data_IF_098586103103
#
_entry.id   IF_098586103103
#
_cell.length_a   1.000
_cell.length_b   1.000
_cell.length_c   1.000
_cell.angle_alpha   90.00
_cell.angle_beta   90.00
_cell.angle_gamma   90.00
#
_symmetry.space_group_name_H-M   'P 1'
#
loop_
_entity.id
_entity.type
_entity.pdbx_description
1 polymer ?
#
# COMPACT_ATOMS: atom_id res chain seq x y z
N UNK A 1 2.18 4.57 32.19
CA UNK A 1 2.24 3.01 32.31
C UNK A 1 1.25 2.68 32.58
N UNK A 2 0.20 2.02 32.20
CA UNK A 2 -0.53 0.99 32.63
C UNK A 2 -0.21 0.20 33.40
N UNK A 3 0.65 -0.07 33.56
CA UNK A 3 1.04 -1.33 34.74
C UNK A 3 0.56 -2.31 34.48
N UNK A 4 0.24 -3.39 35.16
CA UNK A 4 -0.66 -4.63 34.49
C UNK A 4 -2.17 -4.22 34.43
N UNK A 5 -2.34 -3.25 34.21
CA UNK A 5 -3.98 -2.72 33.42
C UNK A 5 -4.29 -3.02 32.38
N UNK A 6 -5.14 -3.84 31.96
CA UNK A 6 -5.62 -3.93 30.73
C UNK A 6 -6.71 -2.82 30.75
N UNK A 7 -6.29 -2.19 29.61
CA UNK A 7 -7.54 -1.52 28.91
C UNK A 7 -8.85 -2.20 28.32
N UNK A 8 -10.26 -2.12 28.62
CA UNK A 8 -11.39 -3.19 27.99
C UNK A 8 -11.38 -3.06 26.17
N UNK A 9 -11.69 -3.68 25.67
CA UNK A 9 -12.26 -4.07 24.62
C UNK A 9 -13.78 -4.84 24.38
N UNK A 10 -14.28 -4.04 23.07
CA UNK A 10 -15.81 -4.60 22.73
C UNK A 10 -15.73 -5.44 21.45
N UNK A 11 -16.17 -6.33 21.62
CA UNK A 11 -16.57 -7.05 19.84
C UNK A 11 -18.15 -6.76 19.65
N UNK A 12 -18.39 -7.46 18.91
CA UNK A 12 -19.98 -7.45 18.99
C UNK A 12 -21.16 -7.77 19.84
N UNK A 13 -20.61 -8.94 20.69
CA UNK A 13 -21.46 -9.21 21.49
C UNK A 13 -21.24 -8.84 22.84
N UNK A 14 -20.37 -7.88 22.78
CA UNK A 14 -20.42 -6.92 24.02
C UNK A 14 -21.61 -5.82 24.25
N UNK A 15 -21.71 -5.61 25.29
CA UNK A 15 -23.14 -4.66 26.01
C UNK A 15 -21.89 -3.11 26.05
N UNK A 16 -22.68 -2.32 25.10
CA UNK A 16 -21.92 -1.19 24.62
C UNK A 16 -21.53 -0.98 23.37
N UNK A 17 -21.30 -2.22 22.57
CA UNK A 17 -20.26 -2.32 21.48
C UNK A 17 -20.93 -1.09 19.88
N UNK A 18 -22.18 -1.35 20.00
CA UNK A 18 -22.81 -0.33 18.77
C UNK A 18 -22.68 1.08 19.31
N UNK A 19 -23.01 1.57 20.38
CA UNK A 19 -22.97 3.10 20.79
C UNK A 19 -20.95 3.25 20.75
N UNK A 20 -20.05 2.38 21.09
CA UNK A 20 -18.93 2.91 21.08
C UNK A 20 -18.37 2.34 19.77
N UNK A 21 -18.86 1.96 18.63
CA UNK A 21 -18.80 2.27 17.48
C UNK A 21 -19.50 3.53 16.78
N UNK A 22 -20.61 3.78 17.07
CA UNK A 22 -21.44 5.05 16.49
C UNK A 22 -20.34 6.37 17.24
N UNK A 23 -20.00 6.27 18.34
CA UNK A 23 -19.37 7.90 19.17
C UNK A 23 -18.00 7.87 19.16
N UNK A 24 -16.86 6.74 18.79
CA UNK A 24 -15.71 7.08 18.99
C UNK A 24 -15.17 6.15 17.23
N UNK A 25 -16.04 5.59 16.77
CA UNK A 25 -15.16 4.26 15.46
C UNK A 25 -16.09 4.99 13.64
N UNK A 26 -16.55 5.75 13.97
CA UNK A 26 -18.11 5.80 12.66
C UNK A 26 -17.26 5.74 11.55
N UNK A 27 -16.13 6.22 11.52
CA UNK A 27 -15.54 6.34 10.18
C UNK A 27 -15.02 4.96 9.54
N UNK A 28 -15.27 3.93 10.91
CA UNK A 28 -14.87 2.43 10.43
C UNK A 28 -16.15 2.00 9.84
N UNK A 29 -16.40 1.00 8.28
CA UNK A 29 -17.98 0.76 8.17
C UNK A 29 -17.27 -0.79 7.64
N UNK A 30 -18.29 -1.72 7.58
CA UNK A 30 -18.20 -2.95 7.56
C UNK A 30 -19.48 -3.53 6.31
N UNK A 31 -18.94 -4.15 5.36
CA UNK A 31 -19.88 -4.88 4.55
C UNK A 31 -19.53 -6.27 4.25
N UNK A 32 -20.46 -6.81 4.73
CA UNK A 32 -20.40 -8.55 4.94
C UNK A 32 -20.42 -8.97 3.70
N UNK A 33 -20.15 -10.39 3.43
CA UNK A 33 -19.79 -10.93 2.35
C UNK A 33 -21.06 -11.03 1.49
N UNK A 34 -22.34 -11.68 2.14
CA UNK A 34 -23.61 -11.60 2.02
C UNK A 34 -24.29 -10.70 0.72
N UNK A 35 -23.37 -9.20 1.14
CA UNK A 35 -24.07 -8.40 0.46
C UNK A 35 -22.76 -7.35 -0.70
N UNK A 36 -22.15 -9.19 -0.87
CA UNK A 36 -21.35 -8.65 -1.89
C UNK A 36 -21.34 -9.82 -3.39
N UNK A 37 -21.60 -9.85 -4.89
CA UNK A 37 -21.82 -11.00 -5.49
C UNK A 37 -21.10 -11.91 -5.45
N UNK A 38 -21.57 -13.01 -5.38
CA UNK A 38 -21.13 -14.65 -5.35
C UNK A 38 -20.04 -14.66 -5.95
N UNK A 39 -20.46 -14.45 -7.55
CA UNK A 39 -19.15 -14.57 -8.63
C UNK A 39 -18.08 -13.37 -7.88
N UNK A 40 -17.83 -12.75 -7.57
CA UNK A 40 -17.25 -11.66 -7.55
C UNK A 40 -16.27 -12.37 -5.82
N UNK A 41 -16.31 -12.95 -5.27
CA UNK A 41 -16.09 -14.13 -4.20
C UNK A 41 -15.14 -15.26 -4.98
N UNK A 42 -15.84 -15.94 -6.03
CA UNK A 42 -15.04 -17.26 -6.48
C UNK A 42 -14.08 -16.45 -7.21
N UNK A 43 -13.75 -15.27 -7.98
CA UNK A 43 -13.06 -14.70 -8.77
C UNK A 43 -11.92 -13.87 -8.11
N UNK A 44 -11.90 -13.28 -6.96
CA UNK A 44 -11.33 -12.82 -5.91
C UNK A 44 -10.25 -13.78 -5.24
N UNK A 45 -10.77 -14.97 -4.84
CA UNK A 45 -10.40 -16.25 -4.40
C UNK A 45 -9.38 -16.81 -5.22
N UNK A 46 -10.22 -17.29 -6.45
CA UNK A 46 -9.39 -17.81 -7.76
C UNK A 46 -7.97 -16.86 -7.41
N UNK A 47 -7.93 -15.67 -8.07
CA UNK A 47 -6.93 -14.71 -8.53
C UNK A 47 -6.09 -14.99 -6.87
N UNK A 48 -6.13 -14.87 -6.08
CA UNK A 48 -5.25 -15.12 -4.88
C UNK A 48 -4.85 -16.35 -4.76
N UNK A 49 -5.49 -17.26 -4.74
CA UNK A 49 -4.74 -18.85 -4.64
C UNK A 49 -4.00 -19.01 -5.94
N UNK A 50 -4.15 -18.16 -7.15
CA UNK A 50 -2.93 -18.35 -8.36
C UNK A 50 -1.59 -17.52 -8.00
N UNK A 51 -1.94 -16.76 -7.34
CA UNK A 51 -0.72 -15.22 -7.34
C UNK A 51 -0.37 -16.07 -6.00
N UNK A 52 -0.59 -17.19 -5.05
CA UNK A 52 -0.27 -17.56 -3.72
C UNK A 52 0.77 -19.17 -4.47
N UNK A 53 0.10 -19.95 -5.26
CA UNK A 53 0.19 -20.98 -6.11
C UNK A 53 2.13 -20.62 -6.74
N UNK A 54 1.65 -19.32 -7.48
CA UNK A 54 3.11 -18.76 -8.62
C UNK A 54 4.05 -18.27 -7.51
N UNK A 55 3.91 -18.14 -6.01
CA UNK A 55 5.24 -17.67 -5.29
C UNK A 55 4.98 -15.93 -5.52
N UNK A 56 4.22 -15.40 -5.36
CA UNK A 56 4.21 -14.04 -5.69
C UNK A 56 4.40 -13.01 -4.40
N UNK A 57 3.63 -13.97 -3.19
CA UNK A 57 3.53 -13.48 -2.11
C UNK A 57 5.31 -13.56 -1.39
N UNK A 58 5.54 -12.31 -0.67
CA UNK A 58 7.09 -12.87 -0.23
C UNK A 58 6.73 -11.66 1.17
N UNK A 59 7.52 -11.88 1.86
CA UNK A 59 8.23 -11.29 3.41
C UNK A 59 8.71 -10.23 3.10
N UNK A 60 8.46 -8.91 3.69
CA UNK A 60 9.22 -7.57 3.34
C UNK A 60 9.96 -8.08 4.52
N UNK A 61 11.50 -7.35 4.25
CA UNK A 61 12.77 -6.85 5.08
C UNK A 61 12.68 -5.91 5.58
N UNK A 62 12.18 -5.43 6.73
CA UNK A 62 11.58 -3.80 7.01
C UNK A 62 12.02 -3.22 8.20
N UNK A 63 12.89 -2.15 8.64
CA UNK A 63 13.21 -1.62 9.59
C UNK A 63 12.43 -1.32 10.49
N UNK A 64 12.23 -1.56 11.85
CA UNK A 64 12.06 -1.40 12.83
C UNK A 64 12.79 -1.05 14.04
N UNK A 65 12.31 -0.22 14.54
CA UNK A 65 13.66 0.55 15.93
C UNK A 65 15.10 0.07 15.69
N UNK A 66 15.26 0.58 14.12
CA UNK A 66 16.82 -0.34 14.03
C UNK A 66 16.96 -1.87 14.32
N UNK A 67 16.15 -2.18 13.91
CA UNK A 67 16.74 -3.83 13.01
C UNK A 67 15.94 -4.45 12.45
N UNK A 68 16.18 -5.11 11.29
CA UNK A 68 16.10 -5.65 10.03
C UNK A 68 14.96 -6.73 10.66
N UNK A 69 13.75 -6.68 9.85
CA UNK A 69 12.94 -7.73 10.60
C UNK A 69 12.16 -8.32 8.97
N UNK A 70 11.98 -9.44 9.39
CA UNK A 70 11.17 -10.20 8.24
C UNK A 70 9.70 -9.85 8.78
N UNK A 71 8.37 -9.01 7.74
CA UNK A 71 7.16 -8.94 8.28
C UNK A 71 6.41 -10.49 8.27
N UNK A 72 5.84 -10.47 9.38
CA UNK A 72 4.85 -11.76 9.34
C UNK A 72 4.16 -12.61 8.39
N UNK A 73 3.47 -11.50 7.71
CA UNK A 73 2.82 -11.12 6.95
C UNK A 73 3.53 -11.37 5.37
N UNK A 74 3.11 -12.53 4.37
CA UNK A 74 4.13 -11.73 3.14
C UNK A 74 3.19 -11.48 2.46
N UNK A 75 3.16 -10.40 1.19
CA UNK A 75 2.87 -9.43 0.74
C UNK A 75 3.44 -9.41 -1.00
N UNK A 76 2.42 -8.71 -1.43
CA UNK A 76 2.56 -8.32 -3.32
C UNK A 76 1.47 -7.43 -3.42
N UNK A 77 2.49 -5.93 -4.19
CA UNK A 77 1.71 -5.04 -4.54
C UNK A 77 1.04 -5.13 -5.61
N UNK A 78 0.04 -4.69 -6.28
CA UNK A 78 -0.70 -4.54 -7.18
C UNK A 78 -0.91 -2.95 -7.83
N UNK A 79 -1.08 -2.50 -8.78
CA UNK A 79 -1.55 -1.12 -8.80
C UNK A 79 -1.17 -0.53 -9.78
N UNK A 80 -1.48 0.65 -10.64
CA UNK A 80 -1.50 1.11 -11.91
C UNK A 80 -0.17 1.43 -12.38
N UNK A 81 0.25 1.00 -13.68
CA UNK A 81 1.44 1.06 -14.14
C UNK A 81 2.48 2.22 -14.11
N UNK A 82 4.13 1.83 -13.46
CA UNK A 82 4.88 2.92 -12.96
C UNK A 82 4.84 3.72 -11.60
N UNK A 83 3.19 3.16 -10.76
CA UNK A 83 3.54 3.74 -9.67
C UNK A 83 3.93 2.89 -8.16
N UNK A 84 4.54 3.33 -7.18
CA UNK A 84 5.05 2.68 -6.01
C UNK A 84 4.66 3.05 -4.43
N UNK A 85 4.58 1.91 -3.92
CA UNK A 85 3.77 2.26 -2.22
C UNK A 85 5.01 2.11 -1.47
N UNK A 86 5.35 3.13 0.00
CA UNK A 86 6.04 3.16 0.55
C UNK A 86 5.78 2.75 1.59
N UNK A 87 6.30 1.85 2.39
CA UNK A 87 5.67 1.90 4.08
C UNK A 87 7.20 0.96 4.63
N UNK A 88 7.54 1.69 5.91
CA UNK A 88 8.23 1.07 7.03
C UNK A 88 9.48 1.28 6.17
N UNK A 89 10.23 3.00 5.56
CA UNK A 89 11.45 2.63 5.08
C UNK A 89 11.42 1.78 3.50
N UNK A 90 10.30 1.16 3.16
CA UNK A 90 10.80 -0.15 1.97
C UNK A 90 9.45 0.51 0.85
N UNK A 91 10.19 0.83 -0.35
CA UNK A 91 9.49 0.74 -1.38
C UNK A 91 8.95 0.30 -2.18
N UNK A 92 7.73 -0.18 -2.11
CA UNK A 92 7.31 -1.56 -3.25
C UNK A 92 6.88 -1.23 -4.77
N UNK A 93 6.82 -1.97 -5.44
CA UNK A 93 7.04 -1.89 -6.46
C UNK A 93 5.31 -2.31 -6.95
N UNK A 94 5.12 -1.81 -8.03
CA UNK A 94 3.51 -2.19 -8.75
C UNK A 94 3.71 -3.51 -9.69
N UNK A 95 3.31 -4.51 -9.43
CA UNK A 95 2.53 -5.91 -10.73
C UNK A 95 1.21 -4.56 -11.13
N UNK A 96 1.70 -4.38 -12.55
CA UNK A 96 0.46 -3.08 -12.81
C UNK A 96 -0.21 -4.35 -13.25
N UNK A 97 -1.42 -3.72 -12.98
CA UNK A 97 -3.11 -3.92 -13.34
C UNK A 97 -3.14 -3.60 -14.99
N UNK A 98 -3.96 -3.91 -15.64
CA UNK A 98 -4.37 -3.67 -16.98
C UNK A 98 -5.12 -2.16 -17.01
N UNK A 99 -4.16 -1.30 -17.54
CA UNK A 99 -5.23 0.16 -17.69
C UNK A 99 -6.33 -0.08 -18.42
N UNK A 100 -7.71 0.12 -18.29
CA UNK A 100 -9.05 -0.22 -19.71
C UNK A 100 -9.16 -0.77 -19.83
N UNK A 101 -9.31 -2.21 -19.70
CA UNK A 101 -9.90 -3.20 -19.97
C UNK A 101 -11.12 -3.81 -19.64
N UNK A 102 -11.93 -3.47 -20.72
CA UNK A 102 -13.50 -3.92 -20.61
C UNK A 102 -13.15 -5.64 -20.43
N UNK A 103 -13.78 -6.40 -19.71
CA UNK A 103 -14.20 -7.60 -19.70
C UNK A 103 -13.66 -8.71 -21.39
N UNK A 104 -13.59 -8.41 -22.10
CA UNK A 104 -13.60 -8.62 -23.64
C UNK A 104 -12.35 -8.47 -23.78
N UNK A 105 -10.93 -7.77 -23.00
CA UNK A 105 -9.75 -7.78 -23.22
C UNK A 105 -8.88 -8.29 -22.37
N UNK A 106 -9.31 -9.34 -21.66
CA UNK A 106 -9.06 -10.57 -20.79
C UNK A 106 -8.08 -11.57 -21.54
N UNK A 107 -8.91 -11.48 -23.12
CA UNK A 107 -8.23 -12.85 -23.68
C UNK A 107 -6.92 -12.40 -23.93
N UNK A 108 -6.26 -11.70 -24.50
CA UNK A 108 -4.76 -11.47 -24.81
C UNK A 108 -3.51 -11.54 -23.46
N UNK A 109 -4.37 -11.07 -22.35
CA UNK A 109 -3.21 -10.67 -21.07
C UNK A 109 -2.53 -11.96 -20.94
N UNK A 110 -1.23 -11.93 -20.61
CA UNK A 110 -0.32 -13.04 -20.36
C UNK A 110 -1.06 -13.59 -18.51
N UNK A 111 -0.51 -14.92 -18.34
CA UNK A 111 -0.86 -15.72 -17.32
C UNK A 111 -0.79 -14.89 -16.21
N UNK A 112 0.47 -13.92 -16.17
CA UNK A 112 -0.01 -13.43 -14.46
C UNK A 112 -0.13 -12.02 -14.42
N UNK A 113 -0.92 -11.68 -15.93
CA UNK A 113 -1.71 -10.08 -15.93
C UNK A 113 -3.44 -11.16 -16.13
N UNK A 114 -3.42 -11.92 -15.97
CA UNK A 114 -5.20 -12.03 -15.79
C UNK A 114 -5.31 -12.07 -14.39
N UNK A 115 -5.05 -12.74 -13.12
CA UNK A 115 -5.27 -12.80 -11.81
C UNK A 115 -5.24 -11.15 -11.30
N UNK A 116 -4.13 -10.37 -11.88
CA UNK A 116 -4.38 -9.26 -11.71
C UNK A 116 -5.25 -8.27 -11.82
N UNK A 117 -5.96 -8.37 -13.11
CA UNK A 117 -7.02 -7.66 -14.17
C UNK A 117 -8.13 -8.14 -13.31
N UNK A 118 -8.43 -9.74 -13.66
CA UNK A 118 -9.37 -9.87 -12.65
C UNK A 118 -9.76 -9.41 -11.07
N UNK A 119 -8.93 -9.25 -10.47
CA UNK A 119 -9.14 -8.67 -8.84
C UNK A 119 -9.35 -7.06 -8.89
N UNK A 120 -8.62 -6.38 -10.02
CA UNK A 120 -8.80 -5.04 -10.12
C UNK A 120 -10.26 -4.90 -10.28
N UNK A 121 -10.91 -5.45 -11.16
CA UNK A 121 -12.48 -5.49 -12.05
C UNK A 121 -13.23 -5.39 -10.91
N UNK A 122 -13.07 -6.76 -10.31
CA UNK A 122 -13.87 -7.45 -9.59
C UNK A 122 -13.92 -6.09 -8.05
N UNK A 123 -12.72 -5.92 -7.60
CA UNK A 123 -13.31 -4.56 -6.35
C UNK A 123 -13.16 -3.30 -6.74
N UNK A 124 -13.21 -2.48 -8.01
CA UNK A 124 -12.92 -1.23 -8.39
C UNK A 124 -14.62 -0.94 -8.51
N UNK A 125 -15.26 -2.08 -9.02
CA UNK A 125 -17.05 -1.78 -9.28
C UNK A 125 -18.41 -1.68 -8.12
N UNK A 126 -17.65 -1.78 -6.68
CA UNK A 126 -18.57 -2.05 -5.68
C UNK A 126 -17.85 -1.32 -4.58
N UNK A 127 -16.72 -0.24 -4.76
CA UNK A 127 -16.38 0.53 -3.50
C UNK A 127 -17.12 1.79 -3.74
N UNK A 128 -18.08 1.86 -2.59
CA UNK A 128 -18.52 3.01 -2.47
C UNK A 128 -19.72 3.73 -3.72
N UNK A 129 -20.79 3.13 -3.38
CA UNK A 129 -22.24 3.81 -3.30
C UNK A 129 -22.85 3.13 -2.20
N UNK A 130 -22.82 3.93 -0.97
CA UNK A 130 -23.83 3.85 -0.16
C UNK A 130 -25.08 4.10 -0.41
N UNK A 131 -25.51 2.47 -1.04
CA UNK A 131 -26.83 2.36 -0.96
C UNK A 131 -27.61 2.31 0.42
N UNK A 132 -27.28 2.74 1.62
CA UNK A 132 -27.81 3.32 3.00
C UNK A 132 -28.47 4.61 2.59
N UNK A 133 -28.24 5.29 1.98
CA UNK A 133 -29.05 7.08 1.55
C UNK A 133 -30.39 6.72 0.85
N UNK A 134 -30.22 5.91 -0.20
CA UNK A 134 -31.42 5.73 -0.85
C UNK A 134 -32.96 5.28 0.10
N UNK A 135 -32.90 4.40 0.80
CA UNK A 135 -34.06 3.67 1.38
C UNK A 135 -34.56 5.40 2.75
N UNK A 136 -34.24 6.00 3.06
CA UNK A 136 -34.64 6.82 3.62
C UNK A 136 -35.13 7.97 3.08
N UNK A 137 -35.30 7.90 2.00
CA UNK A 137 -36.02 9.49 0.92
C UNK A 137 -37.43 9.26 0.87
N UNK A 138 -38.33 7.92 1.12
CA UNK A 138 -39.71 7.99 1.41
C UNK A 138 -40.49 8.53 2.78
N UNK A 139 -40.41 9.77 2.92
CA UNK A 139 -40.70 10.13 3.95
C UNK A 139 -40.95 11.10 4.55
N UNK A 140 -41.57 12.05 4.59
CA UNK A 140 -42.14 13.46 5.46
C UNK A 140 -41.44 14.52 5.21
N UNK A 141 -41.68 14.94 4.13
CA UNK A 141 -41.28 17.08 4.58
C UNK A 141 -41.59 17.63 5.81
N UNK A 142 -39.99 18.31 6.36
CA UNK A 142 -40.76 19.45 7.04
C UNK A 142 -38.76 20.44 6.78
N UNK A 143 -39.42 21.50 6.77
CA UNK A 143 -37.92 22.26 6.23
C UNK A 143 -37.14 22.64 7.90
N UNK A 144 -35.46 22.51 7.81
CA UNK A 144 -34.91 23.05 8.33
C UNK A 144 -33.59 23.40 7.94
N UNK A 145 -32.82 24.60 7.77
CA UNK A 145 -31.66 24.88 7.42
C UNK A 145 -30.42 24.23 8.05
N UNK A 146 -29.46 23.66 7.68
CA UNK A 146 -28.33 23.54 8.15
C UNK A 146 -27.33 23.91 7.25
N UNK A 147 -26.18 24.00 7.61
CA UNK A 147 -25.10 24.87 6.32
C UNK A 147 -24.12 23.95 5.91
N UNK A 148 -23.60 24.00 4.79
CA UNK A 148 -22.81 23.97 3.79
C UNK A 148 -22.07 21.92 4.12
N UNK A 149 -23.15 21.14 3.50
CA UNK A 149 -22.36 19.59 3.56
C UNK A 149 -21.34 19.86 2.46
N UNK A 150 -20.05 19.72 2.92
CA UNK A 150 -19.31 19.91 1.87
C UNK A 150 -19.77 18.47 1.39
N UNK A 151 -19.51 18.66 -0.91
CA UNK A 151 -19.72 18.19 -1.60
C UNK A 151 -18.81 16.48 -1.54
N UNK A 152 -19.80 15.16 -1.34
CA UNK A 152 -19.33 14.09 -1.31
C UNK A 152 -17.95 14.26 -2.93
N UNK A 153 -16.81 13.57 -2.32
CA UNK A 153 -15.58 13.57 -3.58
C UNK A 153 -16.32 12.06 -4.64
N UNK A 154 -16.31 12.50 -5.32
CA UNK A 154 -16.58 11.04 -6.09
C UNK A 154 -15.46 9.50 -5.98
N UNK A 155 -16.45 8.58 -6.40
CA UNK A 155 -15.91 7.03 -5.91
C UNK A 155 -14.42 7.37 -5.58
N UNK A 156 -14.03 7.10 -5.04
CA UNK A 156 -12.43 7.01 -4.29
C UNK A 156 -11.79 6.00 -5.59
N UNK A 157 -10.36 7.19 -5.99
CA UNK A 157 -9.95 6.64 -6.82
C UNK A 157 -8.43 5.49 -6.38
N UNK A 158 -8.31 4.32 -6.06
CA UNK A 158 -7.53 3.45 -5.84
C UNK A 158 -6.49 3.19 -6.87
N UNK A 159 -5.17 3.32 -6.18
CA UNK A 159 -4.33 3.42 -7.40
C UNK A 159 -3.17 1.97 -7.20
N UNK A 160 -3.47 1.69 -6.02
CA UNK A 160 -2.84 0.28 -5.65
C UNK A 160 -3.98 -0.27 -5.04
N UNK A 161 -3.55 -1.95 -4.60
CA UNK A 161 -3.67 -2.64 -3.64
C UNK A 161 -2.53 -3.82 -3.26
N UNK A 162 -2.23 -3.50 -1.86
CA UNK A 162 -1.64 -4.58 -0.94
C UNK A 162 -1.89 -5.56 -0.15
N UNK A 163 -1.94 -6.72 -1.15
CA UNK A 163 -2.27 -7.95 -1.17
C UNK A 163 -1.21 -8.17 0.25
N UNK A 164 -2.35 -9.31 0.76
CA UNK A 164 -1.38 -9.58 2.19
C UNK A 164 -1.95 -11.53 2.21
N UNK A 165 -0.92 -12.03 2.84
CA UNK A 165 -0.93 -13.75 3.12
C UNK A 165 -0.21 -13.98 4.18
N UNK A 166 -1.04 -14.57 5.52
CA UNK A 166 -0.38 -15.32 7.07
C UNK A 166 -0.99 -17.03 6.47
N UNK A 167 -0.24 -17.46 7.08
CA UNK A 167 -0.53 -19.33 7.65
C UNK A 167 -0.02 -19.17 9.13
N UNK A 168 -1.43 -18.73 10.01
CA UNK A 168 -0.65 -19.39 11.53
C UNK A 168 -0.06 -20.13 11.46
N UNK A 169 0.03 -21.32 11.32
CA UNK A 169 0.33 -22.34 11.31
C UNK A 169 1.64 -22.88 11.01
N UNK A 170 2.27 -21.96 9.93
CA UNK A 170 3.37 -22.21 9.05
C UNK A 170 4.19 -20.72 10.11
N UNK A 171 3.75 -19.67 11.32
CA UNK A 171 4.24 -19.05 11.88
C UNK A 171 4.37 -19.28 12.88
N UNK A 172 5.66 -19.74 13.49
CA UNK A 172 6.21 -19.98 15.12
C UNK A 172 5.91 -19.16 16.04
N UNK A 173 6.52 -17.95 15.72
CA UNK A 173 5.70 -17.06 17.47
C UNK A 173 5.49 -15.67 16.12
N UNK A 174 3.85 -15.59 16.96
CA UNK A 174 3.02 -14.48 16.49
C UNK A 174 3.17 -13.53 18.00
N UNK A 175 3.44 -12.19 18.11
CA UNK A 175 2.86 -11.02 19.50
C UNK A 175 1.90 -11.44 19.99
N UNK A 176 1.70 -11.26 20.82
CA UNK A 176 0.33 -10.83 21.76
C UNK A 176 0.17 -9.39 21.92
N UNK A 177 -0.98 -8.74 21.41
CA UNK A 177 -1.79 -7.72 21.71
C UNK A 177 -1.20 -6.88 23.35
N UNK A 178 -0.68 -6.04 22.99
CA UNK A 178 -0.19 -5.55 24.49
C UNK A 178 -1.45 -4.72 25.27
N UNK A 179 -1.94 -3.99 24.84
CA UNK A 179 -2.89 -3.36 25.70
C UNK A 179 -4.08 -3.69 26.29
N UNK A 180 -4.99 -4.46 25.11
CA UNK A 180 -6.43 -4.87 25.53
C UNK A 180 -6.25 -6.47 25.81
N UNK A 181 -5.39 -7.06 25.84
CA UNK A 181 -5.45 -8.44 25.51
C UNK A 181 -6.77 -8.99 24.58
N UNK A 182 -6.20 -8.67 23.22
CA UNK A 182 -6.93 -8.94 22.29
C UNK A 182 -6.19 -9.85 21.28
N UNK A 183 -5.45 -10.79 22.04
CA UNK A 183 -4.38 -12.19 21.72
C UNK A 183 -3.82 -11.91 20.46
N UNK A 184 -3.07 -12.27 19.77
CA UNK A 184 -1.83 -12.80 18.78
C UNK A 184 -2.49 -11.64 17.69
N UNK A 185 -1.20 -10.80 17.43
CA UNK A 185 -1.84 -10.18 15.89
C UNK A 185 -0.65 -10.69 14.89
N UNK A 186 -1.37 -10.65 13.74
CA UNK A 186 -0.62 -11.09 12.07
C UNK A 186 0.03 -9.69 11.69
N UNK A 187 -0.67 -8.47 12.48
CA UNK A 187 -0.02 -7.01 11.61
C UNK A 187 0.05 -6.49 13.40
N UNK A 188 0.67 -5.91 13.91
CA UNK A 188 0.97 -5.10 15.01
C UNK A 188 0.00 -3.79 14.94
N UNK A 189 -0.65 -2.78 15.56
CA UNK A 189 -0.78 -1.89 15.89
C UNK A 189 0.07 -0.36 15.01
N UNK A 190 -0.63 0.04 14.16
CA UNK A 190 -0.26 1.13 13.14
C UNK A 190 -0.86 2.02 12.81
N UNK A 191 -0.63 3.16 11.76
CA UNK A 191 -1.21 3.86 10.58
C UNK A 191 -0.87 3.34 9.61
N UNK A 192 -1.81 3.23 8.78
CA UNK A 192 -1.24 3.21 7.22
C UNK A 192 -0.27 4.36 6.76
N UNK A 193 0.58 3.91 5.98
CA UNK A 193 1.45 5.32 5.99
C UNK A 193 0.94 5.49 4.14
N UNK A 194 2.31 6.93 3.57
CA UNK A 194 2.08 7.36 2.05
C UNK A 194 0.76 7.11 1.72
N UNK A 195 -0.38 7.52 2.40
CA UNK A 195 -1.67 7.84 1.48
C UNK A 195 -2.32 8.98 1.47
N UNK A 196 -3.05 9.40 0.61
CA UNK A 196 -3.36 11.02 0.09
C UNK A 196 -4.25 11.42 1.49
N UNK A 197 -4.18 12.64 2.01
CA UNK A 197 -4.83 13.29 3.45
C UNK A 197 -6.23 12.49 2.87
N UNK A 198 -7.21 12.06 4.47
CA UNK A 198 -8.49 11.54 4.21
C UNK A 198 -8.67 11.33 3.35
N UNK A 199 -7.73 10.14 2.42
CA UNK A 199 -8.20 8.89 1.55
C UNK A 199 -8.67 8.00 2.22
N UNK A 200 -9.81 7.17 1.81
CA UNK A 200 -10.39 5.97 2.20
C UNK A 200 -9.17 4.73 2.08
N UNK A 201 -9.19 3.71 3.00
CA UNK A 201 -9.11 2.91 2.85
C UNK A 201 -10.26 0.95 2.81
N UNK A 202 -9.83 0.49 1.62
CA UNK A 202 -10.60 -0.65 1.56
C UNK A 202 -10.52 -1.88 1.64
N UNK A 203 -10.64 -3.07 2.49
CA UNK A 203 -9.77 -4.52 2.86
C UNK A 203 -11.08 -5.51 2.09
N UNK A 204 -10.61 -6.48 1.47
CA UNK A 204 -11.45 -7.54 1.33
C UNK A 204 -11.13 -8.51 1.99
N UNK A 205 -11.42 -9.53 2.90
CA UNK A 205 -10.66 -10.40 3.84
C UNK A 205 -11.25 -11.63 3.38
N UNK A 206 -10.36 -12.82 3.07
CA UNK A 206 -10.46 -14.21 2.71
C UNK A 206 -9.77 -15.09 3.70
N UNK A 207 -10.66 -15.94 4.17
CA UNK A 207 -10.18 -17.01 5.20
C UNK A 207 -10.11 -18.24 4.60
N UNK A 208 -8.79 -19.13 4.59
CA UNK A 208 -8.87 -20.34 3.90
C UNK A 208 -10.12 -21.50 4.41
N UNK A 209 -10.38 -21.38 4.95
CA UNK A 209 -11.27 -22.67 5.91
C UNK A 209 -12.14 -21.93 6.81
N UNK A 210 -13.46 -22.20 6.89
CA UNK A 210 -14.92 -22.25 7.16
C UNK A 210 -14.77 -23.06 8.54
N UNK A 211 -14.21 -24.00 8.81
CA UNK A 211 -14.38 -24.86 10.30
C UNK A 211 -14.43 -23.97 11.20
N UNK A 212 -16.17 -23.88 11.55
CA UNK A 212 -16.75 -22.95 12.56
C UNK A 212 -16.08 -23.13 14.25
N UNK A 213 -15.19 -24.19 13.93
CA UNK A 213 -14.54 -23.94 15.56
C UNK A 213 -13.75 -23.87 15.86
N UNK A 214 -12.91 -22.76 14.32
CA UNK A 214 -11.61 -21.90 15.13
C UNK A 214 -11.72 -20.80 15.40
N UNK A 215 -10.70 -20.26 15.91
CA UNK A 215 -10.99 -18.71 16.32
C UNK A 215 -10.67 -17.69 14.87
N UNK A 216 -12.22 -16.91 14.73
CA UNK A 216 -11.63 -16.09 13.21
C UNK A 216 -10.88 -15.08 13.45
N UNK A 217 -10.34 -14.38 11.77
CA UNK A 217 -9.50 -13.51 12.05
C UNK A 217 -10.04 -12.30 12.35
N UNK A 218 -9.84 -11.33 12.93
CA UNK A 218 -10.04 -10.41 13.34
C UNK A 218 -9.69 -8.99 13.05
N UNK A 219 -9.99 -7.80 13.32
CA UNK A 219 -9.64 -6.18 13.12
C UNK A 219 -10.06 -5.70 14.50
N UNK A 220 -8.48 -4.87 14.89
CA UNK A 220 -8.75 -4.49 16.03
C UNK A 220 -8.62 -3.04 16.07
N UNK A 221 -9.32 -2.01 16.54
CA UNK A 221 -9.16 -0.72 16.61
C UNK A 221 -8.95 0.10 17.76
N UNK A 222 -7.87 1.07 18.11
CA UNK A 222 -7.96 2.05 19.15
C UNK A 222 -7.72 3.24 18.35
N UNK A 223 -8.58 4.21 19.35
CA UNK A 223 -7.87 5.99 19.34
C UNK A 223 -6.57 5.79 19.79
N UNK A 224 -5.68 6.98 18.62
CA UNK A 224 -4.34 7.05 18.92
C UNK A 224 -4.10 7.89 19.68
N UNK A 225 -2.89 7.42 20.78
CA UNK A 225 -2.87 8.30 22.23
C UNK A 225 -3.14 7.89 23.12
N UNK A 226 -4.79 7.46 22.69
CA UNK A 226 -5.55 7.05 24.35
C UNK A 226 -5.43 6.30 25.04
N UNK A 227 -5.78 5.98 25.57
CA UNK A 227 -5.68 4.64 27.01
C UNK A 227 -7.11 4.48 27.92
N UNK A 228 -8.16 5.28 27.76
CA UNK A 228 -9.11 5.44 28.27
C UNK A 228 -9.94 4.90 27.36
N UNK A 229 -10.64 4.85 26.26
CA UNK A 229 -11.72 4.53 25.11
C UNK A 229 -10.90 3.06 24.70
N UNK A 230 -12.10 2.07 25.29
CA UNK A 230 -12.03 0.37 25.49
C UNK A 230 -11.77 0.17 23.63
N UNK A 231 -10.74 -0.40 23.44
CA UNK A 231 -10.48 -1.01 22.37
C UNK A 231 -11.96 -1.90 21.36
N UNK A 232 -11.89 -1.01 19.91
CA UNK A 232 -13.19 -2.39 19.46
C UNK A 232 -12.54 -3.46 18.42
N UNK A 233 -13.22 -4.19 18.32
CA UNK A 233 -12.55 -5.47 17.79
C UNK A 233 -13.88 -6.01 16.87
N UNK A 234 -13.51 -6.25 15.36
CA UNK A 234 -14.31 -6.36 14.47
C UNK A 234 -14.40 -8.33 14.16
N UNK A 235 -14.86 -9.47 14.16
CA UNK A 235 -14.82 -10.21 13.63
C UNK A 235 -15.04 -10.28 11.61
N UNK A 236 -13.87 -11.16 11.25
CA UNK A 236 -14.18 -10.72 9.89
C UNK A 236 -14.55 -12.45 9.09
N UNK A 237 -15.55 -12.60 8.75
CA UNK A 237 -15.51 -13.75 7.79
C UNK A 237 -15.31 -13.57 6.33
N UNK A 238 -15.35 -14.87 5.47
CA UNK A 238 -14.73 -14.80 4.45
C UNK A 238 -14.82 -14.18 3.70
N UNK A 239 -14.54 -13.15 2.93
CA UNK A 239 -15.61 -12.52 1.87
C UNK A 239 -16.03 -11.41 2.34
N UNK A 240 -15.96 -11.11 3.71
CA UNK A 240 -16.36 -9.71 4.57
C UNK A 240 -15.16 -8.90 4.08
N UNK A 241 -15.92 -7.90 4.13
CA UNK A 241 -14.96 -6.13 3.48
C UNK A 241 -15.19 -4.88 4.41
N UNK A 242 -13.80 -4.35 4.85
CA UNK A 242 -14.48 -3.00 6.19
C UNK A 242 -13.40 -1.99 5.15
N UNK A 243 -13.95 -0.92 5.48
CA UNK A 243 -13.39 0.55 5.05
C UNK A 243 -13.31 1.29 6.10
N UNK A 244 -11.42 1.83 6.15
CA UNK A 244 -11.40 3.45 7.11
C UNK A 244 -11.75 4.11 6.23
N UNK A 245 -13.22 5.18 6.41
CA UNK A 245 -13.34 6.06 6.47
C UNK A 245 -12.37 7.85 6.69
N UNK A 246 -12.94 8.56 5.96
CA UNK A 246 -12.30 10.01 6.42
C UNK A 246 -11.15 10.35 6.77
N UNK A 247 -10.57 10.55 8.60
CA UNK A 247 -9.78 10.86 8.95
C UNK A 247 -9.16 9.31 9.70
N UNK A 248 -10.15 8.60 9.66
CA UNK A 248 -9.91 7.34 10.71
C UNK A 248 -8.70 6.73 10.61
N UNK A 249 -8.08 6.37 9.30
CA UNK A 249 -6.58 5.66 9.58
C UNK A 249 -5.32 7.08 10.39
N UNK A 250 -6.01 8.40 10.03
CA UNK A 250 -5.04 9.17 10.90
C UNK A 250 -5.26 9.26 12.18
N UNK A 251 -6.75 9.75 13.16
CA UNK A 251 -7.10 9.20 14.53
C UNK A 251 -6.91 8.13 15.34
N UNK A 252 -6.92 6.99 14.14
CA UNK A 252 -6.73 5.73 14.84
C UNK A 252 -5.83 5.13 14.79
N UNK A 253 -5.53 3.88 15.02
CA UNK A 253 -4.32 3.28 14.91
C UNK A 253 -5.25 1.92 14.86
N UNK A 254 -4.54 0.43 13.82
CA UNK A 254 -5.35 -0.60 13.49
C UNK A 254 -4.23 -1.57 13.82
N UNK A 255 -5.29 -3.04 14.21
CA UNK A 255 -4.19 -4.13 13.83
C UNK A 255 -5.12 -5.23 13.44
N UNK A 256 -4.00 -6.16 12.39
CA UNK A 256 -5.01 -7.62 12.47
C UNK A 256 -4.62 -8.87 13.53
N UNK A 257 -5.73 -8.94 14.25
CA UNK A 257 -5.49 -10.25 15.19
C UNK A 257 -5.42 -11.45 14.22
N UNK A 258 -4.84 -12.54 14.31
CA UNK A 258 -4.48 -13.43 13.98
C UNK A 258 -5.12 -14.95 14.43
N UNK A 259 -6.11 -15.21 13.29
CA UNK A 259 -7.06 -16.97 13.66
C UNK A 259 -5.82 -17.57 13.48
N UNK A 260 -6.95 -19.08 13.18
CA UNK A 260 -6.24 -20.15 13.28
C UNK A 260 -6.10 -20.97 12.16
N UNK A 261 -6.28 -20.05 10.90
CA UNK A 261 -6.82 -20.73 9.83
C UNK A 261 -5.71 -19.97 8.95
N UNK A 262 -5.17 -19.70 7.34
CA UNK A 262 -4.68 -19.03 6.78
C UNK A 262 -5.59 -18.22 6.35
N UNK A 263 -5.51 -17.22 5.98
CA UNK A 263 -5.86 -16.06 5.29
C UNK A 263 -5.39 -14.95 4.39
N UNK A 264 -5.95 -14.60 3.31
CA UNK A 264 -5.62 -13.05 2.57
C UNK A 264 -6.37 -12.03 2.56
N UNK A 265 -5.59 -10.68 2.54
CA UNK A 265 -6.81 -10.02 2.25
C UNK A 265 -6.00 -8.88 0.81
N UNK A 266 -7.09 -8.45 -0.09
CA UNK A 266 -6.67 -7.37 -0.76
C UNK A 266 -6.80 -6.04 -0.09
N UNK A 267 -6.03 -5.38 0.10
CA UNK A 267 -5.81 -3.33 1.01
C UNK A 267 -5.71 -2.55 -0.50
N UNK A 268 -6.74 -2.25 -0.83
CA UNK A 268 -6.94 -1.30 -1.94
C UNK A 268 -6.27 0.61 -0.98
N UNK A 269 -5.72 0.94 -1.75
CA UNK A 269 -5.13 2.28 -1.16
C UNK A 269 -5.05 4.08 -2.05
N UNK A 270 -5.12 4.79 -1.67
CA UNK A 270 -5.23 5.91 -2.64
C UNK A 270 -2.96 5.93 -2.15
N UNK A 271 -2.54 5.67 -3.07
CA UNK A 271 -1.23 5.59 -2.47
C UNK A 271 -0.82 7.51 -2.77
N UNK A 272 0.32 8.34 -2.12
CA UNK A 272 0.47 9.23 -2.26
C UNK A 272 1.85 9.33 -2.67
N UNK A 273 1.64 9.13 -4.47
CA UNK A 273 2.49 9.22 -5.29
C UNK A 273 2.86 10.44 -6.31
N UNK A 274 3.06 11.13 -5.65
CA UNK A 274 3.48 12.44 -6.24
C UNK A 274 4.57 12.36 -6.67
N UNK A 275 5.63 11.95 -5.86
CA UNK A 275 6.86 11.60 -6.12
C UNK A 275 7.38 10.19 -5.92
N UNK A 276 6.47 9.55 -6.06
CA UNK A 276 6.18 7.67 -6.18
C UNK A 276 6.11 7.16 -7.78
N UNK A 277 5.85 8.27 -8.69
CA UNK A 277 5.68 7.43 -9.71
C UNK A 277 7.04 7.11 -10.92
N UNK A 278 7.15 6.31 -11.62
CA UNK A 278 8.37 6.23 -13.07
C UNK A 278 8.32 7.21 -13.50
N UNK A 279 7.05 7.91 -13.71
CA UNK A 279 7.37 9.18 -14.64
C UNK A 279 7.62 10.76 -14.21
N UNK A 280 7.43 10.66 -12.51
CA UNK A 280 8.03 11.75 -11.97
C UNK A 280 9.31 10.89 -12.02
N UNK A 281 10.16 10.38 -11.61
CA UNK A 281 11.70 10.22 -11.41
C UNK A 281 12.09 10.18 -12.78
N UNK A 282 11.87 9.82 -13.83
CA UNK A 282 12.40 9.96 -14.97
C UNK A 282 12.36 11.15 -14.99
N UNK A 283 11.30 12.24 -15.30
CA UNK A 283 11.37 13.68 -15.35
C UNK A 283 12.35 14.10 -14.55
N UNK A 284 12.65 13.87 -13.44
CA UNK A 284 13.97 14.52 -12.68
C UNK A 284 15.05 13.65 -12.82
N UNK A 285 15.33 12.78 -13.89
CA UNK A 285 16.38 12.55 -14.23
C UNK A 285 16.98 13.63 -15.25
N UNK A 286 15.69 13.64 -16.36
CA UNK A 286 16.14 14.42 -17.72
C UNK A 286 16.25 16.21 -17.00
N UNK A 287 15.69 16.34 -16.04
CA UNK A 287 16.12 17.48 -15.69
C UNK A 287 17.78 17.67 -15.06
N UNK A 288 17.87 16.68 -13.77
CA UNK A 288 19.19 16.70 -13.73
C UNK A 288 20.43 16.56 -15.06
N UNK A 289 19.93 15.73 -15.88
CA UNK A 289 21.01 15.12 -17.47
C UNK A 289 20.71 16.46 -18.44
N UNK A 290 19.64 17.07 -18.42
CA UNK A 290 19.76 18.27 -19.04
C UNK A 290 21.37 19.69 -18.83
N UNK A 291 21.85 19.02 -17.86
CA UNK A 291 23.22 20.18 -17.63
C UNK A 291 24.75 19.39 -18.11
N UNK A 292 24.26 18.14 -18.71
CA UNK A 292 25.13 17.27 -19.10
C UNK A 292 25.54 17.91 -20.61
N UNK A 293 26.38 18.32 -21.17
CA UNK A 293 26.72 17.97 -22.79
C UNK A 293 28.00 17.18 -22.97
N UNK A 294 27.48 16.46 -24.53
CA UNK A 294 28.41 15.91 -25.12
C UNK A 294 28.94 16.46 -26.59
N UNK A 295 30.16 16.69 -26.95
CA UNK A 295 30.66 16.93 -27.82
C UNK A 295 31.06 16.07 -28.95
N UNK A 296 29.95 16.35 -30.12
CA UNK A 296 29.63 15.02 -30.95
C UNK A 296 30.83 14.71 -32.09
N UNK A 297 31.47 15.71 -31.89
CA UNK A 297 33.43 14.62 -32.35
C UNK A 297 34.23 14.30 -31.86
N UNK A 298 34.05 14.62 -30.60
CA UNK A 298 35.06 13.96 -29.29
C UNK A 298 34.60 13.06 -28.90
N UNK A 299 33.18 12.90 -28.21
CA UNK A 299 32.41 12.48 -27.69
C UNK A 299 32.87 12.55 -25.90
N UNK A 300 33.36 13.97 -25.58
CA UNK A 300 33.83 14.58 -24.58
C UNK A 300 32.77 15.33 -23.82
N UNK A 301 32.53 14.84 -22.62
CA UNK A 301 31.59 15.03 -21.54
C UNK A 301 32.00 16.22 -20.90
N UNK A 302 30.68 17.45 -20.59
CA UNK A 302 31.61 18.79 -19.63
C UNK A 302 29.46 19.17 -19.30
N UNK A 303 30.16 19.85 -18.21
CA UNK A 303 29.07 20.42 -17.48
C UNK A 303 28.70 21.62 -18.39
N UNK A 304 26.95 22.38 -18.45
CA UNK A 304 26.96 23.34 -19.11
C UNK A 304 26.93 24.98 -18.30
N UNK A 305 26.33 24.06 -16.84
CA UNK A 305 26.64 25.53 -15.74
C UNK A 305 27.18 24.37 -14.58
N UNK A 306 27.72 25.36 -13.87
CA UNK A 306 28.24 24.99 -12.37
C UNK A 306 27.90 26.30 -11.64
N UNK A 307 26.48 26.77 -11.74
CA UNK A 307 25.88 27.45 -10.74
C UNK A 307 26.19 26.52 -9.63
N UNK A 308 25.64 27.13 -8.21
CA UNK A 308 25.78 26.60 -7.30
C UNK A 308 24.41 25.45 -7.02
N UNK A 309 23.53 26.03 -7.13
CA UNK A 309 21.94 26.02 -7.61
C UNK A 309 21.96 24.49 -8.52
N UNK A 310 22.19 24.79 -9.66
CA UNK A 310 22.22 23.82 -10.72
C UNK A 310 22.96 22.74 -10.11
N UNK A 311 24.29 22.23 -9.45
CA UNK A 311 24.93 21.87 -9.41
C UNK A 311 24.07 20.86 -7.58
N UNK A 312 23.83 21.58 -6.62
CA UNK A 312 23.10 21.08 -5.56
C UNK A 312 21.64 20.06 -6.21
N UNK A 313 20.89 20.66 -7.24
CA UNK A 313 19.65 20.47 -7.99
C UNK A 313 20.00 18.89 -8.26
N UNK A 314 20.89 18.58 -9.17
CA UNK A 314 21.33 17.33 -9.94
C UNK A 314 21.94 16.52 -8.80
N UNK A 315 22.60 16.47 -7.92
CA UNK A 315 23.41 16.00 -6.51
C UNK A 315 21.96 15.76 -6.03
N UNK A 316 20.87 16.14 -5.49
CA UNK A 316 19.75 16.39 -5.01
C UNK A 316 19.29 14.79 -5.42
N UNK A 317 18.91 15.11 -7.22
CA UNK A 317 18.20 14.37 -7.81
C UNK A 317 18.72 12.94 -8.10
N UNK A 318 20.19 12.84 -8.13
CA UNK A 318 21.25 11.91 -8.35
C UNK A 318 21.07 11.13 -6.89
N UNK A 319 21.13 11.44 -5.62
CA UNK A 319 20.43 10.62 -4.45
C UNK A 319 19.41 10.38 -4.58
N UNK A 320 18.59 10.79 -5.12
CA UNK A 320 16.77 10.83 -4.78
C UNK A 320 16.67 9.35 -6.07
N UNK A 321 17.59 8.95 -7.19
CA UNK A 321 17.51 8.22 -8.11
C UNK A 321 18.01 6.50 -7.47
N UNK A 322 19.57 6.71 -6.57
CA UNK A 322 20.11 5.97 -6.18
C UNK A 322 19.09 5.31 -5.00
N UNK A 323 18.95 5.89 -3.96
CA UNK A 323 18.30 5.81 -2.71
C UNK A 323 16.83 5.27 -2.93
N UNK A 324 16.14 6.53 -3.33
CA UNK A 324 14.48 6.16 -3.36
C UNK A 324 14.10 5.22 -4.16
N UNK A 325 14.60 4.57 -5.86
CA UNK A 325 14.52 4.09 -6.48
C UNK A 325 15.55 2.48 -6.87
N UNK A 326 17.15 2.53 -7.44
CA UNK A 326 17.74 1.74 -7.10
C UNK A 326 17.89 1.03 -6.21
N UNK A 327 18.13 1.10 -5.16
CA UNK A 327 18.78 0.82 -3.60
C UNK A 327 17.62 -0.02 -3.40
N UNK A 328 16.29 0.62 -3.37
CA UNK A 328 14.88 0.04 -2.79
C UNK A 328 14.35 -0.81 -3.95
N UNK A 329 14.64 -0.86 -5.56
CA UNK A 329 14.34 -1.84 -6.22
C UNK A 329 15.31 -3.28 -5.76
N UNK A 330 16.73 -3.41 -5.68
CA UNK A 330 17.60 -4.02 -6.12
C UNK A 330 17.85 -4.72 -4.67
N UNK A 331 17.78 -3.91 -3.53
CA UNK A 331 17.07 -4.61 -2.29
C UNK A 331 16.17 -5.63 -1.97
N UNK A 332 15.22 -5.98 -2.38
CA UNK A 332 13.82 -6.40 -2.55
C UNK A 332 14.72 -7.58 -3.74
N UNK A 333 15.99 -7.81 -4.22
CA UNK A 333 16.56 -8.51 -4.95
C UNK A 333 15.39 -8.69 -6.75
N UNK A 334 16.03 -9.75 -7.03
CA UNK A 334 15.21 -10.19 -8.22
C UNK A 334 13.82 -10.88 -8.07
N UNK A 335 12.91 -10.76 -7.05
CA UNK A 335 11.99 -10.92 -6.74
C UNK A 335 10.83 -10.96 -7.38
N UNK A 336 10.87 -9.68 -7.76
CA UNK A 336 9.89 -8.79 -9.18
C UNK A 336 9.78 -9.77 -10.41
N UNK A 337 11.21 -10.02 -10.81
CA UNK A 337 11.62 -9.91 -12.37
C UNK A 337 10.93 -11.97 -12.34
N UNK A 338 10.70 -12.57 -11.25
CA UNK A 338 10.29 -13.71 -11.18
C UNK A 338 8.92 -14.12 -11.56
N UNK A 339 7.86 -12.54 -11.30
CA UNK A 339 6.45 -12.14 -11.38
C UNK A 339 6.00 -11.45 -12.33
N UNK A 340 6.97 -10.36 -12.57
CA UNK A 340 7.01 -9.27 -13.73
C UNK A 340 8.55 -8.60 -14.31
N UNK A 341 8.08 -8.33 -15.57
CA UNK A 341 9.17 -7.93 -16.02
C UNK A 341 9.38 -6.77 -16.18
N UNK A 342 7.86 -5.84 -15.98
CA UNK A 342 7.87 -4.52 -16.20
C UNK A 342 8.70 -3.22 -15.78
N UNK A 343 9.51 -3.66 -14.27
CA UNK A 343 10.31 -2.82 -14.09
C UNK A 343 11.67 -3.15 -14.62
N UNK A 344 11.99 -4.16 -15.45
CA UNK A 344 13.17 -4.12 -15.86
C UNK A 344 13.58 -3.12 -16.47
N UNK A 345 13.11 -3.14 -17.91
CA UNK A 345 13.64 -1.64 -18.96
C UNK A 345 13.78 -0.41 -18.07
N UNK A 346 12.61 -0.25 -17.36
CA UNK A 346 12.21 1.04 -16.35
C UNK A 346 13.84 1.28 -15.63
N UNK A 347 14.08 0.21 -14.57
CA UNK A 347 15.13 0.23 -13.54
C UNK A 347 16.60 0.02 -14.25
N UNK A 348 16.85 -0.57 -15.78
CA UNK A 348 18.26 -0.59 -16.47
C UNK A 348 17.98 1.00 -17.05
N UNK A 349 16.99 1.83 -17.42
CA UNK A 349 17.02 3.29 -17.92
C UNK A 349 17.40 4.14 -16.77
N UNK A 350 17.00 3.94 -15.19
CA UNK A 350 17.23 4.78 -14.31
C UNK A 350 18.69 4.22 -13.85
N UNK A 351 19.07 3.18 -13.94
CA UNK A 351 20.58 3.17 -13.91
C UNK A 351 21.45 3.42 -14.64
N UNK A 352 20.99 3.64 -15.73
CA UNK A 352 21.41 4.47 -16.95
C UNK A 352 22.21 5.97 -16.59
N UNK A 353 20.82 6.38 -16.38
CA UNK A 353 20.58 7.75 -16.13
C UNK A 353 21.30 7.87 -14.63
N UNK A 354 21.52 7.09 -13.84
CA UNK A 354 22.26 7.26 -12.73
C UNK A 354 23.72 7.62 -12.72
N UNK A 355 24.28 6.42 -13.62
CA UNK A 355 25.58 6.58 -14.79
C UNK A 355 26.14 7.05 -14.65
N UNK A 356 24.90 8.47 -15.77
CA UNK A 356 25.41 9.85 -16.08
C UNK A 356 25.62 10.61 -14.86
N UNK A 357 24.81 10.68 -14.12
CA UNK A 357 25.14 11.55 -13.35
C UNK A 357 26.04 11.39 -12.23
N UNK A 358 26.58 10.01 -11.83
CA UNK A 358 27.63 9.98 -11.20
C UNK A 358 29.11 10.50 -11.91
N UNK A 359 29.30 10.52 -13.62
CA UNK A 359 29.75 11.02 -14.24
C UNK A 359 29.66 13.18 -13.77
N UNK A 360 28.75 13.34 -14.18
CA UNK A 360 28.40 14.80 -13.23
C UNK A 360 29.38 14.85 -12.48
N UNK A 361 29.11 14.26 -11.55
CA UNK A 361 29.25 14.24 -9.82
C UNK A 361 31.15 14.49 -10.46
N UNK A 362 31.92 13.66 -10.75
CA UNK A 362 33.36 13.73 -11.41
C UNK A 362 33.60 14.84 -11.59
N UNK A 363 32.86 15.20 -13.07
CA UNK A 363 33.34 16.76 -13.83
C UNK A 363 33.06 17.77 -12.96
N UNK A 364 32.12 17.62 -11.72
CA UNK A 364 32.17 18.81 -10.60
C UNK A 364 33.35 18.56 -10.30
N UNK A 365 33.91 17.64 -9.72
CA UNK A 365 35.31 17.96 -8.83
C UNK A 365 35.83 17.69 -9.19
N UNK A 366 36.06 17.81 -10.27
CA UNK A 366 37.85 17.88 -11.36
C UNK A 366 37.12 18.46 -12.76
N UNK A 367 36.62 20.01 -13.02
CA UNK A 367 36.36 20.65 -13.94
C UNK A 367 37.04 20.76 -15.19
N UNK A 368 38.79 20.64 -14.79
CA UNK A 368 39.96 20.67 -15.51
C UNK A 368 40.38 19.07 -16.15
N UNK A 369 40.20 18.07 -16.08
CA UNK A 369 40.32 16.57 -16.33
C UNK A 369 41.27 16.60 -15.19
N UNK A 370 41.93 15.05 -15.31
CA UNK A 370 43.26 14.76 -14.48
C UNK A 370 44.41 15.81 -14.71
N UNK A 371 44.37 16.53 -13.54
CA UNK A 371 46.01 17.56 -13.75
C UNK A 371 47.07 16.66 -14.26
N UNK A 372 47.96 16.68 -15.34
CA UNK A 372 48.95 16.24 -16.03
C UNK A 372 50.03 16.87 -14.44
N UNK A 373 49.73 16.91 -13.34
CA UNK A 373 50.75 16.52 -12.74
C UNK A 373 52.05 15.77 -12.85
N UNK A 374 52.52 16.09 -13.99
CA UNK A 374 54.10 15.74 -14.10
C UNK A 374 55.20 16.84 -13.67
N UNK A 375 55.32 15.94 -11.70
CA UNK A 375 56.59 16.78 -11.61
C UNK A 375 57.62 15.64 -11.25
#
# INVERSE_FOLDING_TARGET
ELGDQRIPYLGPSDHGFQQLWETSYSGLALRRSCSLPEELHGRVEAALLTLRRRGCFLRDLVKVRDRDVFTAVSRVLLGQPGTTYRYLDTRLFTIPWPAGSTETETTGLGPQEKPVAELKHSLSGYHIEDEEDEDQQIGQGCSNLNPAKTSCPGPAQFNVTLLNYMDPAAMSQLKEEPYYGMGKMAVGWHHDENLVSLSPVAVYSYSCHEDDKGEGVRIGLKVAWDIHTPGLTLPLQSGDSYYLRDDLNRTHQHCVLAGDSARFSSTHRVAECSTGTLDYIQSRCREALSNLSTDPETGTHSLLSLLPATLQGYEEIHNEVEFEWLRQYWFQGQRYTRFCSWWARPMEQLENDWREMELMVRLHRDPLGPSNNTY
#
